data_IF_686911866356
#
_entry.id   IF_686911866356
#
_cell.length_a   1.000
_cell.length_b   1.000
_cell.length_c   1.000
_cell.angle_alpha   90.00
_cell.angle_beta   90.00
_cell.angle_gamma   90.00
#
_symmetry.space_group_name_H-M   'P 1'
#
loop_
_entity.id
_entity.type
_entity.pdbx_description
1 polymer ?
#
# COMPACT_ATOMS: atom_id res chain seq x y z
N UNK A 1 17.47 6.06 -21.76
CA UNK A 1 16.64 7.15 -20.55
C UNK A 1 15.92 5.57 -19.80
N UNK A 2 15.77 4.42 -20.29
CA UNK A 2 15.45 3.07 -19.49
C UNK A 2 15.76 2.46 -18.38
N UNK A 3 17.21 2.80 -18.32
CA UNK A 3 18.22 2.52 -17.16
C UNK A 3 17.47 3.26 -16.17
N UNK A 4 17.33 4.30 -15.78
CA UNK A 4 16.89 5.21 -14.62
C UNK A 4 15.05 4.75 -14.04
N UNK A 5 14.23 4.85 -15.26
CA UNK A 5 13.20 4.28 -14.62
C UNK A 5 13.47 2.81 -13.67
N UNK A 6 14.11 1.86 -14.43
CA UNK A 6 14.02 0.77 -13.71
C UNK A 6 15.00 0.81 -12.26
N UNK A 7 15.45 1.42 -12.25
CA UNK A 7 16.43 1.96 -10.79
C UNK A 7 15.63 2.76 -9.94
N UNK A 8 14.55 3.51 -10.27
CA UNK A 8 13.13 3.97 -9.29
C UNK A 8 12.47 3.02 -9.20
N UNK A 9 12.15 2.05 -9.91
CA UNK A 9 11.20 1.10 -9.52
C UNK A 9 11.31 -0.10 -8.98
N UNK A 10 12.95 -0.17 -8.79
CA UNK A 10 13.60 -1.01 -7.85
C UNK A 10 13.20 -0.65 -6.59
N UNK A 11 13.41 0.63 -6.20
CA UNK A 11 12.75 1.69 -5.21
C UNK A 11 11.90 1.53 -4.29
N UNK A 12 10.99 1.87 -5.00
CA UNK A 12 9.51 1.46 -4.35
C UNK A 12 9.27 0.15 -3.95
N UNK A 13 9.38 -0.91 -4.29
CA UNK A 13 9.09 -1.95 -4.18
C UNK A 13 10.03 -2.43 -2.99
N UNK A 14 11.48 -2.29 -3.49
CA UNK A 14 12.57 -2.20 -2.13
C UNK A 14 11.17 -1.81 -0.45
N UNK A 15 10.89 -0.38 -0.94
CA UNK A 15 10.31 0.39 0.42
C UNK A 15 9.29 -0.55 0.77
N UNK A 16 8.46 -0.69 0.13
CA UNK A 16 7.04 -1.95 0.49
C UNK A 16 7.13 -2.88 1.32
N UNK A 17 8.51 -3.17 0.63
CA UNK A 17 8.75 -4.70 1.68
C UNK A 17 9.50 -4.57 2.72
N UNK A 18 10.56 -2.85 2.94
CA UNK A 18 10.97 -2.77 4.13
C UNK A 18 10.09 -2.47 5.28
N UNK A 19 8.50 -2.38 4.85
CA UNK A 19 7.17 -1.76 5.53
C UNK A 19 7.07 -3.05 6.07
N UNK A 20 6.54 -3.84 5.29
CA UNK A 20 6.24 -5.24 5.16
C UNK A 20 7.26 -6.37 4.62
N UNK A 21 7.64 -6.61 5.37
CA UNK A 21 9.31 -8.06 5.39
C UNK A 21 8.34 -9.00 5.02
N UNK A 22 6.97 -9.39 5.92
CA UNK A 22 6.92 -10.80 5.64
C UNK A 22 5.45 -10.85 5.15
N UNK A 23 4.99 -11.83 4.37
CA UNK A 23 3.94 -12.46 4.08
C UNK A 23 3.03 -12.75 4.80
N UNK A 24 1.62 -12.45 5.11
CA UNK A 24 1.00 -12.96 6.20
C UNK A 24 0.61 -13.89 5.77
N UNK A 25 -0.13 -14.48 4.38
CA UNK A 25 -0.47 -15.93 4.24
C UNK A 25 0.72 -16.06 2.82
N UNK A 26 0.32 -17.49 2.42
CA UNK A 26 1.01 -17.55 1.38
C UNK A 26 0.82 -17.58 -0.06
N UNK A 27 -0.59 -16.61 0.20
CA UNK A 27 -1.29 -16.40 -0.94
C UNK A 27 -1.59 -14.70 -1.14
N UNK A 28 -0.56 -13.97 -0.24
CA UNK A 28 -0.40 -13.21 0.20
C UNK A 28 0.25 -12.50 -0.78
N UNK A 29 -0.23 -11.17 -1.90
CA UNK A 29 0.25 -10.48 -2.84
C UNK A 29 0.26 -9.01 -2.64
N UNK A 30 -0.56 -8.68 -1.51
CA UNK A 30 -0.99 -7.21 -1.57
C UNK A 30 0.58 -6.12 -1.81
N UNK A 31 1.65 -6.53 -1.30
CA UNK A 31 2.69 -5.94 -1.68
C UNK A 31 3.00 -5.69 -2.86
N UNK A 32 2.50 -6.68 -3.78
CA UNK A 32 2.75 -7.11 -5.04
C UNK A 32 1.99 -6.59 -6.23
N UNK A 33 0.77 -5.93 -5.44
CA UNK A 33 -0.38 -4.82 -6.13
C UNK A 33 -0.07 -3.95 -5.80
N UNK A 34 0.57 -3.10 -4.80
CA UNK A 34 0.74 -1.89 -4.43
C UNK A 34 1.91 -1.62 -4.97
N UNK A 35 2.61 -2.73 -5.20
CA UNK A 35 3.95 -2.07 -6.15
C UNK A 35 3.32 -1.83 -7.58
N UNK A 36 3.18 -2.41 -8.25
CA UNK A 36 2.41 -2.47 -9.59
C UNK A 36 1.27 -1.37 -10.04
N UNK A 37 0.57 -1.01 -9.05
CA UNK A 37 -0.32 -0.09 -9.17
C UNK A 37 0.43 1.67 -9.16
N UNK A 38 1.34 1.52 -8.18
CA UNK A 38 1.54 2.67 -7.91
C UNK A 38 3.27 3.08 -9.09
N UNK A 39 3.87 1.51 -9.70
CA UNK A 39 4.30 2.20 -10.47
C UNK A 39 3.73 2.94 -11.81
N UNK A 40 2.42 2.28 -12.10
CA UNK A 40 1.80 2.61 -13.37
C UNK A 40 1.01 3.82 -13.43
N UNK A 41 0.98 4.25 -11.57
CA UNK A 41 0.61 5.58 -11.47
C UNK A 41 1.70 6.30 -11.76
N UNK A 42 3.05 6.49 -11.46
CA UNK A 42 4.03 7.37 -11.89
C UNK A 42 4.01 7.33 -12.80
N UNK A 43 4.02 6.35 -13.60
CA UNK A 43 4.04 6.58 -15.36
C UNK A 43 3.12 7.46 -16.11
N UNK A 44 2.03 7.45 -16.10
CA UNK A 44 0.62 8.64 -16.04
C UNK A 44 1.13 9.67 -15.78
N UNK A 45 1.46 9.59 -14.17
CA UNK A 45 1.72 11.31 -13.91
C UNK A 45 2.89 11.44 -14.55
N UNK A 46 3.93 11.05 -15.01
CA UNK A 46 5.30 11.43 -15.73
C UNK A 46 4.76 11.71 -17.40
N UNK A 47 4.02 10.99 -17.95
CA UNK A 47 3.17 11.29 -19.44
C UNK A 47 2.36 12.43 -19.17
N UNK A 48 1.91 12.76 -18.10
CA UNK A 48 0.73 13.73 -17.72
C UNK A 48 1.11 15.04 -17.50
N UNK A 49 2.46 15.13 -16.73
CA UNK A 49 2.55 16.08 -15.70
C UNK A 49 4.47 16.12 -16.13
N UNK A 50 4.90 15.48 -16.50
CA UNK A 50 6.51 15.41 -16.99
C UNK A 50 7.30 14.67 -15.83
N UNK A 51 8.36 14.83 -16.11
CA UNK A 51 9.39 14.01 -14.98
C UNK A 51 9.74 14.55 -13.69
N UNK A 52 9.62 16.18 -13.44
CA UNK A 52 9.92 16.67 -12.60
C UNK A 52 8.81 16.49 -11.59
N UNK A 53 7.70 16.43 -11.65
CA UNK A 53 6.60 16.24 -11.07
C UNK A 53 6.59 14.70 -10.75
N UNK A 54 6.65 13.82 -11.13
CA UNK A 54 6.92 12.29 -10.69
C UNK A 54 8.02 12.28 -9.97
N UNK A 55 9.08 12.89 -10.27
CA UNK A 55 10.23 12.86 -8.95
C UNK A 55 9.91 13.64 -7.93
N UNK A 56 9.40 14.89 -7.61
CA UNK A 56 8.71 15.21 -6.06
C UNK A 56 7.79 14.61 -5.64
N UNK A 57 6.90 13.78 -6.31
CA UNK A 57 5.71 12.63 -6.05
C UNK A 57 6.62 11.66 -5.22
N UNK A 58 8.02 11.14 -5.79
CA UNK A 58 8.44 10.13 -5.51
C UNK A 58 9.68 10.21 -4.42
N UNK A 59 9.84 11.30 -4.46
CA UNK A 59 10.54 11.56 -3.12
C UNK A 59 9.50 11.65 -1.99
N UNK A 60 8.54 12.66 -2.26
CA UNK A 60 7.51 12.73 -0.70
C UNK A 60 7.06 11.33 -0.12
N UNK A 61 7.45 10.17 -1.11
CA UNK A 61 6.51 8.88 -1.21
C UNK A 61 8.00 8.18 -0.15
N UNK A 62 9.01 8.25 -0.65
CA UNK A 62 10.39 7.60 0.11
C UNK A 62 10.25 8.60 1.06
N UNK A 63 10.32 9.57 1.20
CA UNK A 63 10.28 10.25 2.97
C UNK A 63 9.63 9.90 3.61
N UNK A 64 8.08 9.85 3.45
CA UNK A 64 7.03 9.30 4.12
C UNK A 64 7.49 7.89 4.57
N UNK A 65 7.70 7.08 3.50
CA UNK A 65 7.96 5.71 3.48
C UNK A 65 9.13 5.53 4.69
N UNK A 66 10.49 6.16 4.47
CA UNK A 66 11.44 5.87 5.48
C UNK A 66 11.21 6.43 7.21
N UNK A 67 10.02 7.47 7.21
CA UNK A 67 9.73 8.10 8.27
C UNK A 67 8.64 7.21 8.96
N UNK A 68 7.53 6.00 8.45
CA UNK A 68 7.07 4.91 8.64
C UNK A 68 8.00 4.02 9.46
N UNK A 69 9.13 4.01 8.67
CA UNK A 69 10.49 2.75 9.62
C UNK A 69 10.73 3.51 10.63
N UNK A 70 11.12 4.45 10.96
CA UNK A 70 12.04 5.14 11.44
C UNK A 70 11.39 6.12 12.70
N UNK A 71 10.52 6.74 12.37
CA UNK A 71 9.63 7.40 13.24
C UNK A 71 10.54 8.70 13.61
N UNK A 72 11.79 9.20 12.74
CA UNK A 72 12.05 10.39 13.17
C UNK A 72 11.53 11.72 12.83
N UNK A 73 11.41 12.80 13.58
CA UNK A 73 10.61 13.93 13.17
C UNK A 73 11.59 14.78 12.14
N UNK A 74 12.38 14.48 11.88
CA UNK A 74 13.46 15.01 11.15
C UNK A 74 13.50 14.99 9.52
N UNK A 75 12.85 13.38 9.42
CA UNK A 75 12.46 13.28 7.93
C UNK A 75 11.31 13.94 7.84
N UNK A 76 10.47 14.29 8.56
CA UNK A 76 9.41 15.49 8.53
C UNK A 76 9.61 16.72 8.03
N UNK A 77 10.61 16.98 8.65
CA UNK A 77 11.10 18.43 8.29
C UNK A 77 11.56 18.49 6.83
N UNK A 78 12.23 17.06 6.46
CA UNK A 78 12.31 17.17 5.23
C UNK A 78 11.58 17.14 4.24
N UNK A 79 10.82 16.02 4.43
CA UNK A 79 9.40 16.25 3.75
C UNK A 79 8.66 17.81 3.79
N UNK A 80 8.18 18.60 4.69
CA UNK A 80 8.34 19.71 4.81
C UNK A 80 8.81 20.93 3.91
N UNK A 81 10.12 20.82 4.04
CA UNK A 81 10.59 21.07 2.97
C UNK A 81 10.42 21.45 1.26
N UNK A 82 10.35 20.27 1.10
CA UNK A 82 9.65 19.61 -0.44
C UNK A 82 8.70 20.22 -0.93
N UNK A 83 7.69 20.23 0.60
CA UNK A 83 6.14 20.34 0.34
C UNK A 83 6.17 22.18 0.38
N UNK A 84 6.96 22.87 0.87
CA UNK A 84 6.70 24.53 1.26
C UNK A 84 7.57 25.05 0.09
N UNK A 85 7.66 24.48 -0.95
CA UNK A 85 8.72 25.03 -2.14
C UNK A 85 7.86 24.95 -3.13
N UNK A 86 6.83 24.17 -2.89
CA UNK A 86 5.85 23.83 -4.36
C UNK A 86 4.95 25.17 -4.66
N UNK A 87 4.99 25.93 -6.21
CA UNK A 87 3.61 26.75 -6.36
C UNK A 87 2.37 25.87 -5.96
N UNK A 88 1.07 26.72 -5.97
CA UNK A 88 -0.16 26.14 -5.91
C UNK A 88 -0.61 25.17 -6.91
N UNK A 89 -0.37 25.50 -8.30
CA UNK A 89 -0.27 24.45 -9.43
C UNK A 89 0.12 23.24 -8.47
N UNK A 90 1.93 22.88 -8.53
CA UNK A 90 2.25 21.64 -7.99
C UNK A 90 1.51 20.95 -6.83
N UNK A 91 1.49 21.91 -5.67
CA UNK A 91 0.74 21.49 -4.47
C UNK A 91 -0.44 20.58 -4.97
N UNK A 92 -1.42 21.19 -5.92
CA UNK A 92 -2.94 20.46 -6.19
C UNK A 92 -2.16 19.47 -6.76
N UNK A 93 -1.11 19.43 -7.83
CA UNK A 93 -1.58 17.47 -8.21
C UNK A 93 -0.56 16.34 -7.51
N UNK A 94 0.39 17.35 -6.94
CA UNK A 94 0.97 16.42 -6.09
C UNK A 94 -0.12 16.02 -4.98
N UNK A 95 -0.88 16.46 -4.08
CA UNK A 95 -1.75 16.00 -3.51
C UNK A 95 -2.43 15.20 -3.80
N UNK A 96 -3.29 15.44 -5.11
CA UNK A 96 -4.18 14.61 -5.48
C UNK A 96 -3.51 13.50 -6.48
N UNK A 97 -2.25 13.40 -6.41
CA UNK A 97 -1.61 11.89 -7.06
C UNK A 97 -1.35 11.29 -5.60
N UNK A 98 -0.99 12.09 -4.14
CA UNK A 98 -1.59 10.63 -3.38
C UNK A 98 -2.46 10.35 -2.87
N UNK A 99 -3.67 11.24 -2.83
CA UNK A 99 -4.87 10.77 -3.06
C UNK A 99 -5.65 9.33 -3.61
N UNK A 100 -5.07 9.71 -4.93
CA UNK A 100 -5.41 8.43 -6.24
C UNK A 100 -4.43 6.96 -5.63
N UNK A 101 -3.31 7.22 -5.15
CA UNK A 101 -2.18 6.53 -4.71
C UNK A 101 -3.27 5.71 -3.53
N UNK A 102 -3.69 6.23 -2.24
CA UNK A 102 -4.09 5.57 -1.40
C UNK A 102 -5.67 4.86 -1.85
N UNK A 103 -6.05 5.31 -2.96
CA UNK A 103 -7.47 5.15 -3.28
C UNK A 103 -6.93 3.26 -3.99
N UNK A 104 -5.83 3.55 -4.83
CA UNK A 104 -5.49 2.22 -5.58
C UNK A 104 -5.00 1.22 -4.19
N UNK A 105 -4.11 1.35 -3.20
CA UNK A 105 -4.25 0.83 -2.22
C UNK A 105 -5.37 0.61 -1.77
N UNK A 106 -6.33 1.01 -1.75
CA UNK A 106 -7.41 0.20 -0.54
C UNK A 106 -8.34 -0.07 -1.63
N UNK A 107 -8.24 -0.20 -3.21
CA UNK A 107 -8.35 -1.00 -3.39
C UNK A 107 -8.22 -2.58 -3.92
N UNK A 108 -6.11 -2.31 -4.43
CA UNK A 108 -5.54 -3.50 -3.78
C UNK A 108 -5.58 -4.71 -2.59
N UNK A 109 -6.58 -4.10 -1.50
CA UNK A 109 -6.75 -4.14 -0.66
C UNK A 109 -7.95 -5.34 -0.33
N UNK A 110 -8.55 -4.56 -0.46
CA UNK A 110 -10.23 -4.81 -1.23
C UNK A 110 -9.50 -6.59 -2.09
N UNK A 111 -8.98 -6.12 -3.42
CA UNK A 111 -8.86 -7.32 -3.92
C UNK A 111 -8.36 -8.47 -3.16
N UNK A 112 -7.29 -8.31 -2.37
CA UNK A 112 -6.57 -9.34 -1.35
C UNK A 112 -7.46 -9.63 -0.70
N UNK A 113 -8.52 -9.09 -0.07
CA UNK A 113 -9.48 -9.47 0.87
C UNK A 113 -10.33 -10.43 0.29
N UNK A 114 -10.91 -9.87 -0.95
CA UNK A 114 -11.75 -10.86 -1.61
C UNK A 114 -11.11 -12.57 -2.20
N UNK A 115 -10.09 -12.67 -2.67
CA UNK A 115 -9.55 -13.78 -2.86
C UNK A 115 -8.74 -14.46 -2.25
N UNK A 116 -8.62 -13.93 -0.56
CA UNK A 116 -7.94 -14.40 0.21
C UNK A 116 -8.56 -15.82 0.70
N UNK A 117 -7.88 -17.03 0.28
CA UNK A 117 -8.10 -18.53 1.64
C UNK A 117 -8.37 -17.86 2.45
N UNK A 118 -9.72 -18.64 3.17
CA UNK A 118 -10.18 -18.94 4.55
C UNK A 118 -8.42 -20.34 5.08
N UNK A 119 -8.48 -19.56 6.18
CA UNK A 119 -7.48 -20.51 6.52
C UNK A 119 -8.31 -21.21 7.93
N UNK A 120 -8.25 -23.27 7.32
CA UNK A 120 -8.43 -24.16 8.06
C UNK A 120 -8.33 -24.32 9.48
N UNK A 121 -7.20 -24.14 10.32
CA UNK A 121 -7.07 -24.16 11.06
C UNK A 121 -7.49 -23.17 12.11
N UNK A 122 -8.78 -23.31 12.63
CA UNK A 122 -9.24 -21.93 13.87
C UNK A 122 -8.16 -22.61 15.22
N UNK A 123 -8.70 -22.02 15.79
CA UNK A 123 -8.49 -21.91 17.40
C UNK A 123 -9.66 -22.93 18.34
N UNK A 124 -10.92 -22.51 17.78
CA UNK A 124 -12.33 -23.14 18.33
C UNK A 124 -13.06 -22.44 19.43
N UNK A 125 -12.08 -21.37 19.55
CA UNK A 125 -13.05 -20.36 20.45
C UNK A 125 -14.02 -19.25 19.78
N UNK A 126 -14.20 -18.23 20.68
CA UNK A 126 -14.82 -17.06 20.03
C UNK A 126 -13.87 -16.45 19.48
N UNK A 127 -12.85 -16.07 19.97
CA UNK A 127 -11.45 -15.41 19.28
C UNK A 127 -11.58 -15.65 17.73
N UNK A 128 -12.07 -16.70 17.22
CA UNK A 128 -11.85 -16.82 16.21
C UNK A 128 -12.77 -16.27 15.08
N UNK A 129 -13.78 -15.54 15.97
CA UNK A 129 -14.41 -14.55 15.15
C UNK A 129 -14.62 -13.23 15.28
N UNK A 130 -13.24 -12.71 15.41
CA UNK A 130 -12.36 -11.37 15.59
C UNK A 130 -11.88 -10.59 13.68
N UNK A 131 -11.69 -12.22 13.41
CA UNK A 131 -10.75 -11.79 12.14
C UNK A 131 -11.76 -12.63 10.74
N UNK A 132 -11.80 -11.88 9.93
CA UNK A 132 -12.11 -12.61 8.47
C UNK A 132 -11.51 -14.12 8.08
N UNK A 133 -10.88 -13.86 8.50
CA UNK A 133 -9.44 -15.12 8.21
C UNK A 133 -10.25 -16.60 8.59
N UNK A 134 -10.89 -16.30 10.24
CA UNK A 134 -11.19 -17.53 10.65
C UNK A 134 -12.77 -17.00 11.35
N UNK A 135 -13.44 -16.53 10.85
CA UNK A 135 -15.01 -16.44 11.16
C UNK A 135 -15.53 -17.51 10.89
N UNK A 136 -16.50 -17.53 11.33
CA UNK A 136 -17.81 -18.39 11.04
C UNK A 136 -18.58 -18.23 10.00
N UNK A 137 -18.80 -18.74 8.61
CA UNK A 137 -19.79 -18.37 7.99
C UNK A 137 -21.26 -19.09 8.26
N UNK A 138 -22.16 -18.25 7.48
CA UNK A 138 -23.94 -18.87 8.02
C UNK A 138 -23.94 -20.54 8.12
N UNK A 139 -23.64 -20.81 7.03
CA UNK A 139 -23.37 -22.44 6.81
C UNK A 139 -22.86 -23.10 8.62
N UNK A 140 -21.69 -22.86 8.74
CA UNK A 140 -20.92 -23.58 10.43
C UNK A 140 -21.35 -22.52 11.58
N UNK A 141 -22.15 -21.08 11.70
CA UNK A 141 -23.00 -20.78 12.22
C UNK A 141 -23.93 -21.47 12.73
N UNK A 142 -24.66 -22.05 12.02
CA UNK A 142 -26.58 -22.88 12.10
C UNK A 142 -25.76 -24.76 12.34
N UNK A 143 -24.64 -24.90 11.93
CA UNK A 143 -24.03 -26.21 12.84
C UNK A 143 -23.89 -26.13 13.96
N UNK A 144 -23.40 -24.74 14.34
CA UNK A 144 -22.72 -24.76 15.82
C UNK A 144 -23.86 -24.83 16.76
N UNK A 145 -25.32 -23.92 15.95
CA UNK A 145 -26.19 -23.44 16.70
C UNK A 145 -27.28 -24.64 17.19
N UNK A 146 -27.34 -25.88 16.15
CA UNK A 146 -28.12 -26.93 15.85
C UNK A 146 -27.70 -27.92 16.25
N UNK A 147 -26.59 -27.82 17.02
CA UNK A 147 -26.07 -29.14 18.01
C UNK A 147 -25.77 -30.74 17.18
N UNK A 148 -25.37 -30.32 15.56
CA UNK A 148 -24.37 -31.42 15.23
C UNK A 148 -23.11 -31.28 14.72
#
# INVERSE_FOLDING_TARGET
>A
MTSRNIGKLTSIDAQLRLLAPAKVLEDDKLVEYDALLLDRVLEILQDLHGGEIRETVQECYELSAEYEGKHDPKILDDLGKVITYLDPSDSIIIAKSFSHMLNLANLAEEVQIAHRRRIKLKKGDFTDESSTTTESDIEKTLKRLVGN
#
